data_IF_693418534666
#
_entry.id   IF_693418534666
#
_cell.length_a   1.000
_cell.length_b   1.000
_cell.length_c   1.000
_cell.angle_alpha   90.00
_cell.angle_beta   90.00
_cell.angle_gamma   90.00
#
_symmetry.space_group_name_H-M   'P 1'
#
loop_
_entity.id
_entity.type
_entity.pdbx_description
1 polymer ?
#
# COMPACT_ATOMS: atom_id res chain seq x y z
N UNK A 1 -9.61 -5.56 -8.82
CA UNK A 1 -9.19 -5.70 -7.70
C UNK A 1 -10.12 -5.06 -6.44
N UNK A 2 -9.89 -5.15 -5.56
CA UNK A 2 -10.51 -5.34 -4.14
C UNK A 2 -9.80 -4.21 -3.81
N UNK A 3 -10.62 -3.62 -2.40
CA UNK A 3 -10.21 -2.54 -1.88
C UNK A 3 -9.18 -2.90 -1.10
N UNK A 4 -8.63 -3.95 -0.20
CA UNK A 4 -7.81 -4.75 0.58
C UNK A 4 -6.30 -4.87 -0.38
N UNK A 5 -6.43 -5.42 -1.96
CA UNK A 5 -5.41 -5.44 -2.49
C UNK A 5 -5.14 -3.71 -2.70
N UNK A 6 -5.52 -3.21 -3.25
CA UNK A 6 -5.70 -1.51 -3.26
C UNK A 6 -4.64 -0.95 -2.06
N UNK A 7 -5.25 -1.17 -1.23
CA UNK A 7 -4.91 -0.60 0.11
C UNK A 7 -3.35 -1.32 0.49
N UNK A 8 -3.14 -2.53 0.18
CA UNK A 8 -1.48 -3.13 0.24
C UNK A 8 -0.44 -2.41 -1.00
N UNK A 9 -1.29 -2.05 -2.17
CA UNK A 9 -0.06 -1.41 -3.16
C UNK A 9 -0.37 0.06 -2.88
N UNK A 10 -1.45 0.92 -1.98
CA UNK A 10 -1.04 1.80 -1.50
C UNK A 10 0.09 2.26 -0.63
N UNK A 11 -0.09 1.56 0.23
CA UNK A 11 1.35 1.10 1.80
C UNK A 11 2.59 0.42 0.89
N UNK A 12 2.93 0.40 0.12
CA UNK A 12 3.90 -0.05 -0.33
C UNK A 12 4.40 1.30 -1.22
N UNK A 13 4.07 1.56 -2.04
CA UNK A 13 4.15 2.63 -2.19
C UNK A 13 4.55 4.24 -1.32
N UNK A 14 3.70 3.96 -0.43
CA UNK A 14 3.71 5.03 0.74
C UNK A 14 5.21 4.77 1.10
N UNK A 15 5.52 3.02 1.36
CA UNK A 15 7.05 3.16 2.37
C UNK A 15 8.32 3.08 1.41
N UNK A 16 7.88 3.37 0.10
CA UNK A 16 8.56 4.16 -0.76
C UNK A 16 9.42 5.65 -0.63
N UNK A 17 7.92 6.09 0.26
CA UNK A 17 8.25 7.76 0.37
C UNK A 17 9.55 8.32 0.78
N UNK A 18 10.35 7.18 1.76
CA UNK A 18 11.36 7.31 2.47
C UNK A 18 12.50 7.08 1.93
N UNK A 19 12.35 6.80 0.27
CA UNK A 19 13.76 6.74 -0.02
C UNK A 19 13.52 7.93 -1.56
N UNK A 20 14.97 8.88 -0.78
CA UNK A 20 15.03 9.82 -1.54
C UNK A 20 15.96 10.34 -3.30
N UNK A 21 16.45 8.72 -3.25
CA UNK A 21 17.35 8.60 -4.01
C UNK A 21 16.78 7.64 -5.01
N UNK A 22 15.75 7.82 -5.48
CA UNK A 22 15.04 7.30 -6.89
C UNK A 22 15.52 7.94 -7.97
N UNK A 23 15.86 7.36 -9.01
CA UNK A 23 16.19 7.79 -10.39
C UNK A 23 14.81 8.04 -11.33
N UNK A 24 14.95 8.82 -12.55
CA UNK A 24 13.83 9.46 -12.42
C UNK A 24 12.81 8.78 -13.11
N UNK A 25 13.08 7.43 -13.99
CA UNK A 25 11.40 6.81 -14.20
C UNK A 25 11.34 5.88 -12.78
N UNK A 26 12.07 5.44 -12.09
CA UNK A 26 11.76 5.25 -10.70
C UNK A 26 10.67 5.46 -10.18
N UNK A 27 10.87 7.07 -10.01
CA UNK A 27 10.45 8.45 -9.19
C UNK A 27 9.18 8.50 -9.87
N UNK A 28 8.98 8.39 -11.38
CA UNK A 28 8.04 9.07 -12.19
C UNK A 28 7.17 7.86 -11.87
N UNK A 29 7.13 6.80 -12.25
CA UNK A 29 6.16 5.72 -12.14
C UNK A 29 5.96 5.58 -10.70
N UNK A 30 6.70 5.80 -9.18
CA UNK A 30 6.41 5.51 -8.03
C UNK A 30 4.92 6.67 -8.08
N UNK A 31 4.98 8.03 -8.49
CA UNK A 31 4.11 9.09 -8.52
C UNK A 31 3.02 8.63 -9.30
N UNK A 32 2.86 8.43 -10.34
CA UNK A 32 1.62 7.50 -10.99
C UNK A 32 1.08 6.77 -10.36
N UNK A 33 2.10 5.73 -9.88
CA UNK A 33 1.07 4.44 -8.94
C UNK A 33 0.84 5.15 -7.61
N UNK A 34 0.82 5.92 -7.16
CA UNK A 34 0.59 6.53 -5.70
C UNK A 34 -0.53 7.36 -6.40
N UNK A 35 -0.45 8.17 -7.45
CA UNK A 35 -1.71 8.55 -7.31
C UNK A 35 -3.31 7.80 -7.93
N UNK A 36 -2.68 6.68 -8.44
CA UNK A 36 -3.73 5.84 -8.75
C UNK A 36 -4.05 5.10 -7.63
N UNK A 37 -3.04 4.55 -6.69
CA UNK A 37 -3.95 3.60 -5.52
C UNK A 37 -4.70 4.55 -4.75
N UNK A 38 -4.57 6.01 -4.45
CA UNK A 38 -4.49 6.72 -3.08
C UNK A 38 -6.01 7.06 -3.29
N UNK A 39 -6.37 6.99 -4.62
CA UNK A 39 -7.81 7.16 -5.05
C UNK A 39 -8.53 6.15 -4.07
N UNK A 40 -8.40 5.27 -4.29
CA UNK A 40 -8.52 3.67 -3.35
C UNK A 40 -8.89 3.95 -1.99
N UNK A 41 -7.62 4.51 -1.23
CA UNK A 41 -7.28 4.82 0.08
C UNK A 41 -8.34 5.61 0.67
N UNK A 42 -8.79 6.91 -0.21
CA UNK A 42 -9.15 7.92 0.12
C UNK A 42 -10.45 7.66 0.05
N UNK A 43 -11.62 6.96 -0.73
CA UNK A 43 -12.75 6.28 -0.98
C UNK A 43 -12.78 5.24 0.12
N UNK A 44 -11.76 4.49 0.55
CA UNK A 44 -12.03 3.83 1.80
C UNK A 44 -12.68 4.22 3.27
N UNK A 45 -11.47 5.32 3.30
CA UNK A 45 -11.32 6.48 4.66
C UNK A 45 -12.94 6.86 4.63
N UNK A 46 -12.93 7.18 3.48
CA UNK A 46 -14.59 7.93 3.77
C UNK A 46 -15.78 7.04 4.07
N UNK A 47 -15.57 5.58 3.34
CA UNK A 47 -16.45 4.90 3.66
C UNK A 47 -16.64 4.30 4.94
N UNK A 48 -15.46 4.33 5.52
CA UNK A 48 -15.16 3.97 6.79
C UNK A 48 -15.54 4.50 8.25
N UNK A 49 -15.68 6.31 7.51
CA UNK A 49 -15.87 7.21 8.62
C UNK A 49 -17.52 7.08 8.78
N UNK A 50 -18.08 6.62 7.36
CA UNK A 50 -19.42 6.88 7.51
C UNK A 50 -20.17 5.69 8.10
N UNK A 51 -19.23 4.52 8.15
CA UNK A 51 -20.21 3.17 8.72
C UNK A 51 -19.90 3.31 10.56
N UNK A 52 -18.43 4.14 10.65
CA UNK A 52 -18.07 4.40 12.32
C UNK A 52 -19.14 5.34 12.57
N UNK A 53 -19.61 6.46 11.99
CA UNK A 53 -20.81 7.23 12.50
C UNK A 53 -22.29 6.74 12.52
N UNK A 54 -22.54 5.34 12.24
CA UNK A 54 -23.90 4.92 12.28
C UNK A 54 -23.78 4.82 13.49
N UNK A 55 -25.32 5.67 14.19
CA UNK A 55 -25.67 5.74 15.58
C UNK A 55 -26.33 4.44 16.14
N UNK A 56 -27.44 3.27 15.25
CA UNK A 56 -27.83 2.12 15.35
C UNK A 56 -27.35 1.06 15.29
N UNK A 57 -26.26 0.99 14.74
CA UNK A 57 -25.17 0.18 14.83
C UNK A 57 -24.60 -0.38 15.34
N UNK A 58 -24.32 -1.60 16.15
CA UNK A 58 -23.17 -2.26 17.14
C UNK A 58 -22.35 -2.43 16.55
N UNK A 59 -20.81 -1.84 17.23
CA UNK A 59 -19.57 -2.41 16.86
C UNK A 59 -19.43 -3.09 15.93
N UNK A 60 -19.79 -4.84 16.52
CA UNK A 60 -19.98 -5.93 15.85
C UNK A 60 -19.98 -5.99 14.50
N UNK A 61 -21.23 -5.29 13.98
CA UNK A 61 -22.61 -4.60 12.67
C UNK A 61 -20.88 -3.91 11.81
N UNK A 62 -20.64 -2.58 13.29
CA UNK A 62 -19.92 -1.84 11.95
C UNK A 62 -18.22 -2.78 11.22
N UNK A 63 -17.67 -3.71 12.22
CA UNK A 63 -16.45 -4.39 11.87
C UNK A 63 -17.11 -5.08 10.44
N UNK A 64 -18.25 -6.11 10.74
CA UNK A 64 -18.48 -6.70 9.62
C UNK A 64 -18.54 -6.07 8.51
N UNK A 65 -19.34 -4.57 8.67
CA UNK A 65 -19.41 -3.97 7.41
C UNK A 65 -18.25 -3.18 6.75
N UNK A 66 -17.13 -3.10 7.58
CA UNK A 66 -15.84 -2.61 7.11
C UNK A 66 -15.03 -3.98 6.67
N UNK A 67 -15.19 -4.92 6.59
CA UNK A 67 -14.41 -6.55 6.29
C UNK A 67 -14.79 -6.65 5.00
N UNK A 68 -16.43 -6.23 4.80
CA UNK A 68 -17.02 -6.92 3.67
C UNK A 68 -16.70 -5.66 2.37
N UNK A 69 -17.14 -4.09 3.20
CA UNK A 69 -16.34 -3.86 1.94
C UNK A 69 -15.16 -3.67 1.72
N UNK A 70 -14.00 -4.28 2.49
CA UNK A 70 -12.61 -4.44 2.14
C UNK A 70 -12.38 -5.29 1.26
N UNK A 71 -13.28 -6.14 0.43
CA UNK A 71 -13.68 -7.72 -0.10
C UNK A 71 -14.47 -6.85 -0.99
N UNK A 72 -14.64 -5.97 -1.75
CA UNK A 72 -15.85 -5.65 -2.60
C UNK A 72 -14.75 -5.02 -3.75
N UNK A 73 -15.18 -4.87 -4.58
CA UNK A 73 -13.90 -4.62 -6.33
C UNK A 73 -14.16 -3.26 -5.86
N UNK A 74 -12.57 -2.11 -5.87
CA UNK A 74 -12.36 -0.81 -5.91
C UNK A 74 -12.62 -0.22 -7.39
N UNK A 75 -12.81 -1.07 -8.29
CA UNK A 75 -12.72 -0.33 -9.59
C UNK A 75 -11.70 0.11 -10.09
N UNK A 76 -10.95 0.29 -9.73
CA UNK A 76 -9.39 0.48 -10.27
C UNK A 76 -9.04 -0.40 -11.27
N UNK A 77 -7.85 -0.50 -12.03
CA UNK A 77 -7.57 -0.95 -13.00
C UNK A 77 -6.12 -0.96 -12.11
N UNK A 78 -6.01 -2.97 -12.56
CA UNK A 78 -4.54 -3.04 -11.94
C UNK A 78 -3.00 -2.26 -12.34
N UNK A 79 -2.79 -1.48 -11.94
CA UNK A 79 -1.41 -0.96 -12.49
C UNK A 79 -0.40 -1.30 -11.83
N UNK A 80 1.03 -1.44 -12.61
CA UNK A 80 2.26 -1.71 -12.71
C UNK A 80 3.37 -1.27 -12.55
N UNK A 81 4.70 -1.28 -11.79
CA UNK A 81 5.57 -0.75 -12.37
C UNK A 81 6.22 -1.55 -13.90
N UNK A 82 7.17 -0.94 -14.53
CA UNK A 82 7.73 -1.62 -15.45
C UNK A 82 9.47 -2.38 -14.70
N UNK A 83 10.03 -2.87 -15.49
CA UNK A 83 11.22 -3.82 -14.83
C UNK A 83 12.19 -3.13 -14.38
N UNK A 84 11.97 -2.46 -15.42
CA UNK A 84 13.36 -1.38 -15.50
C UNK A 84 13.36 -0.13 -14.23
N UNK A 85 12.01 0.22 -13.79
CA UNK A 85 11.91 1.15 -13.06
C UNK A 85 12.26 0.41 -11.98
N UNK A 86 11.65 -0.77 -11.28
CA UNK A 86 11.80 -1.44 -10.35
C UNK A 86 13.38 -2.25 -10.22
N UNK A 87 13.88 -2.00 -11.01
CA UNK A 87 15.91 -2.22 -11.15
C UNK A 87 15.95 -1.27 -10.29
N UNK A 88 15.67 0.00 -10.60
CA UNK A 88 16.22 1.32 -9.51
C UNK A 88 15.80 1.94 -8.33
N UNK A 89 14.61 0.64 -8.03
CA UNK A 89 13.89 0.98 -7.25
C UNK A 89 15.41 -0.50 -6.22
N UNK A 90 15.19 -1.29 -6.54
CA UNK A 90 16.20 -2.69 -5.85
C UNK A 90 17.67 -1.76 -5.89
N UNK A 91 18.51 -0.91 -6.85
CA UNK A 91 19.55 -0.22 -6.49
C UNK A 91 19.08 0.70 -5.42
N UNK A 92 18.65 1.63 -5.33
CA UNK A 92 18.52 2.81 -4.34
C UNK A 92 17.93 2.05 -3.12
N UNK A 93 16.77 0.82 -2.84
CA UNK A 93 16.95 0.19 -1.25
C UNK A 93 17.65 -1.05 -0.87
N UNK A 94 18.41 -1.48 -1.28
CA UNK A 94 19.32 -2.27 -1.22
C UNK A 94 20.45 -2.33 -0.28
N UNK A 95 21.25 -0.69 -0.35
CA UNK A 95 22.19 -0.17 0.68
C UNK A 95 21.40 0.11 2.07
N UNK A 96 19.95 0.43 2.50
CA UNK A 96 19.46 0.70 3.37
C UNK A 96 19.09 -0.83 4.47
N UNK A 97 19.48 -1.76 3.62
CA UNK A 97 19.81 -2.92 5.10
C UNK A 97 18.13 -3.55 5.14
N UNK A 98 17.53 -2.67 5.71
CA UNK A 98 16.04 -2.95 6.34
C UNK A 98 14.91 -1.37 5.85
N UNK A 99 13.15 -1.79 5.69
CA UNK A 99 12.80 -0.67 5.64
C UNK A 99 11.26 -0.53 6.57
N UNK A 100 10.80 0.43 6.40
CA UNK A 100 9.63 0.17 7.76
C UNK A 100 8.34 -0.11 6.58
N UNK A 101 7.83 -1.01 7.38
CA UNK A 101 6.61 -1.83 6.84
C UNK A 101 4.73 -1.08 7.32
N UNK A 102 4.09 -0.91 6.71
CA UNK A 102 3.11 -1.09 7.53
C UNK A 102 2.19 -2.29 7.40
N UNK A 103 2.86 -2.95 6.70
CA UNK A 103 1.86 -4.40 6.43
C UNK A 103 2.24 -5.15 7.59
N UNK A 104 3.35 -4.86 8.04
CA UNK A 104 3.89 -6.27 9.22
C UNK A 104 3.20 -6.05 10.38
N UNK A 105 3.02 -6.94 11.00
CA UNK A 105 2.16 -6.41 12.66
C UNK A 105 3.63 -6.21 13.78
N UNK A 106 2.89 -5.15 14.40
CA UNK A 106 3.97 -4.70 15.59
C UNK A 106 2.95 -4.37 16.64
N UNK A 107 3.76 -5.51 17.52
CA UNK A 107 3.03 -5.30 18.78
C UNK A 107 3.40 -3.65 19.92
N UNK A 108 4.29 -3.20 19.41
CA UNK A 108 4.21 -1.56 19.57
C UNK A 108 3.40 -0.93 18.81
N UNK A 109 2.59 -0.20 19.41
CA UNK A 109 1.17 0.82 18.55
C UNK A 109 2.31 2.40 18.60
N UNK A 110 1.66 2.82 17.06
CA UNK A 110 2.40 3.76 16.33
C UNK A 110 3.73 3.37 15.51
N UNK A 111 4.55 2.19 15.66
CA UNK A 111 5.71 2.21 15.32
C UNK A 111 5.28 1.02 13.83
N UNK A 112 6.11 1.55 12.65
CA UNK A 112 6.07 0.49 11.65
C UNK A 112 6.98 -0.38 11.83
N UNK A 113 7.12 -1.85 11.67
CA UNK A 113 8.27 -2.63 11.99
C UNK A 113 9.38 -2.45 10.79
N UNK A 114 10.56 -2.57 11.21
CA UNK A 114 11.47 -3.00 10.19
C UNK A 114 11.74 -4.50 9.80
N UNK A 115 11.48 -4.46 8.00
CA UNK A 115 11.58 -5.80 7.93
C UNK A 115 13.13 -5.46 6.94
N UNK A 116 13.66 -6.79 6.95
CA UNK A 116 14.59 -6.90 6.03
C UNK A 116 14.62 -6.75 4.61
N UNK A 117 14.80 -5.65 3.70
CA UNK A 117 14.75 -5.40 2.42
C UNK A 117 14.64 -6.56 1.23
N UNK A 118 15.08 -7.25 1.38
CA UNK A 118 15.08 -8.39 0.47
C UNK A 118 13.17 -8.78 0.53
N UNK A 119 13.12 -8.92 1.64
CA UNK A 119 11.22 -9.48 1.85
C UNK A 119 10.40 -8.53 1.60
N UNK A 120 11.09 -7.15 1.86
CA UNK A 120 10.03 -5.73 1.36
C UNK A 120 10.12 -5.78 -0.43
N UNK A 121 11.54 -5.95 -1.11
CA UNK A 121 11.35 -6.16 -2.34
C UNK A 121 10.52 -7.34 -3.21
N UNK A 122 10.60 -8.59 -1.91
CA UNK A 122 9.67 -9.67 -2.93
C UNK A 122 7.95 -9.33 -2.61
N UNK A 123 7.58 -8.33 -1.94
CA UNK A 123 6.05 -8.38 -1.47
C UNK A 123 6.07 -7.29 -2.43
N UNK A 124 6.65 -5.90 -2.64
CA UNK A 124 6.56 -5.07 -4.07
C UNK A 124 6.62 -5.68 -5.15
N UNK A 125 7.67 -6.84 -5.66
CA UNK A 125 7.85 -7.54 -6.78
C UNK A 125 6.06 -7.91 -7.17
N UNK A 126 5.89 -9.11 -6.14
CA UNK A 126 4.75 -9.70 -6.25
C UNK A 126 2.98 -8.72 -6.79
N UNK A 127 3.33 -7.45 -6.01
CA UNK A 127 2.07 -6.62 -5.71
C UNK A 127 2.19 -5.62 -6.66
N UNK A 128 3.48 -4.83 -7.36
CA UNK A 128 3.11 -3.77 -7.97
C UNK A 128 4.22 -3.78 -9.49
N UNK A 129 4.93 -5.17 -9.50
CA UNK A 129 5.64 -5.26 -10.67
C UNK A 129 5.56 -6.01 -11.96
N UNK A 130 5.50 -5.67 -13.01
CA UNK A 130 5.42 -6.25 -14.53
C UNK A 130 5.65 -7.54 -14.31
N UNK A 131 5.01 -8.24 -14.68
CA UNK A 131 6.04 -10.04 -14.92
C UNK A 131 6.86 -9.74 -16.22
#
# INVERSE_FOLDING_TARGET
MTYNEALVRNALINELGAVTNLKPKAMTEKILLGIHYRKAAEDWLKTREAISKEENATDEVKNEAIQTKATEDCGLADKRMSREAFEQVVEAVLPLGSIASFLAVSEAENEAPEIPVAMWLQAFAEALVEE
#
